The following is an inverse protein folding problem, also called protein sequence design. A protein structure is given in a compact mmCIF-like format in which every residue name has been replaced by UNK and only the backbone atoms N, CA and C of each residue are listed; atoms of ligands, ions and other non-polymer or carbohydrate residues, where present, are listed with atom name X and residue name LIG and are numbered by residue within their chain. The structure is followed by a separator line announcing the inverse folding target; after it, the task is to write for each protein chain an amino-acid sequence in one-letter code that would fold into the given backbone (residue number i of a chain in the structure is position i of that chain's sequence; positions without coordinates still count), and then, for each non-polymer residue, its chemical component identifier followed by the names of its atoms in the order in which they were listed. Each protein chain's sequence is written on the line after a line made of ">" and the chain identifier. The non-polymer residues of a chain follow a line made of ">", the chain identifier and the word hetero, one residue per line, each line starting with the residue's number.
data_IF_511396145757
#
_entry.id   IF_511396145757
#
_cell.length_a   1.000
_cell.length_b   1.000
_cell.length_c   1.000
_cell.angle_alpha   90.00
_cell.angle_beta   90.00
_cell.angle_gamma   90.00
#
_symmetry.space_group_name_H-M   'P 1'
#
loop_
_entity.id
_entity.type
_entity.pdbx_description
1 polymer ?
#
# COMPACT_ATOMS: atom_id res chain seq x y z
N UNK A 1 -44.49 3.76 -37.20
CA UNK A 1 -44.26 3.75 -35.78
C UNK A 1 -42.56 3.35 -35.67
N UNK A 2 -41.67 4.29 -35.88
CA UNK A 2 -40.11 3.81 -35.65
C UNK A 2 -39.65 3.47 -34.20
N UNK A 3 -40.21 3.04 -32.96
CA UNK A 3 -39.99 2.93 -31.70
C UNK A 3 -40.25 1.59 -31.44
N UNK A 4 -41.13 0.15 -32.21
CA UNK A 4 -41.18 -1.08 -32.41
C UNK A 4 -39.79 -1.94 -31.83
N UNK A 5 -38.83 -1.60 -32.50
CA UNK A 5 -37.64 -2.48 -31.88
C UNK A 5 -37.13 -1.98 -30.43
N UNK A 6 -36.91 -0.66 -30.30
CA UNK A 6 -36.90 -0.08 -28.92
C UNK A 6 -37.58 -0.96 -27.71
N UNK A 7 -39.16 -1.34 -28.10
CA UNK A 7 -39.67 -1.99 -27.00
C UNK A 7 -39.11 -3.32 -26.84
N UNK A 8 -38.41 -3.98 -27.65
CA UNK A 8 -37.67 -5.40 -27.59
C UNK A 8 -36.23 -5.24 -27.17
N UNK A 9 -35.45 -3.81 -27.36
CA UNK A 9 -33.96 -4.16 -27.00
C UNK A 9 -34.16 -3.23 -25.92
N UNK A 10 -34.65 -2.20 -25.31
CA UNK A 10 -34.88 -2.05 -24.04
C UNK A 10 -35.03 -3.22 -22.37
N UNK A 11 -36.03 -3.76 -22.66
CA UNK A 11 -36.22 -4.84 -21.99
C UNK A 11 -35.09 -6.29 -21.76
N UNK A 12 -34.36 -6.68 -22.93
CA UNK A 12 -33.20 -6.99 -23.35
C UNK A 12 -31.98 -6.93 -22.26
N UNK A 13 -31.93 -5.42 -22.43
CA UNK A 13 -30.83 -4.82 -22.14
C UNK A 13 -30.78 -4.82 -20.74
N UNK A 14 -31.77 -4.24 -20.30
CA UNK A 14 -32.35 -4.48 -18.63
C UNK A 14 -31.83 -5.92 -17.99
N UNK A 15 -32.55 -6.96 -18.62
CA UNK A 15 -32.95 -8.27 -18.14
C UNK A 15 -30.75 -8.71 -18.47
N UNK A 16 -30.36 -8.75 -19.29
CA UNK A 16 -28.67 -8.38 -19.65
C UNK A 16 -28.14 -7.79 -18.59
N UNK A 17 -28.63 -6.76 -18.17
CA UNK A 17 -27.56 -6.09 -17.04
C UNK A 17 -28.11 -6.92 -15.82
N UNK A 18 -29.14 -6.83 -15.58
CA UNK A 18 -29.49 -7.76 -14.45
C UNK A 18 -29.00 -9.44 -14.24
N UNK A 19 -28.93 -9.99 -15.09
CA UNK A 19 -28.40 -11.05 -15.37
C UNK A 19 -26.11 -11.45 -14.56
N UNK A 20 -26.00 -9.60 -15.65
CA UNK A 20 -24.47 -9.73 -15.65
C UNK A 20 -24.35 -9.67 -13.94
N UNK A 21 -24.66 -8.26 -13.35
CA UNK A 21 -24.92 -8.18 -12.09
C UNK A 21 -25.08 -9.23 -10.98
N UNK A 22 -26.49 -10.06 -11.35
CA UNK A 22 -25.88 -11.81 -10.76
C UNK A 22 -25.01 -12.42 -10.93
N UNK A 23 -24.39 -12.81 -11.97
CA UNK A 23 -22.79 -13.05 -12.50
C UNK A 23 -22.00 -12.26 -11.75
N UNK A 24 -21.80 -11.14 -12.08
CA UNK A 24 -20.36 -10.39 -10.62
C UNK A 24 -20.72 -11.06 -9.23
N UNK A 25 -21.92 -10.97 -8.79
CA UNK A 25 -21.30 -11.24 -7.59
C UNK A 25 -21.37 -12.53 -6.95
N UNK A 26 -21.22 -13.68 -8.18
CA UNK A 26 -20.57 -14.90 -7.89
C UNK A 26 -19.04 -15.01 -7.76
N UNK A 27 -18.36 -13.74 -8.59
CA UNK A 27 -17.07 -13.45 -8.41
C UNK A 27 -16.53 -12.39 -7.14
N UNK A 28 -16.04 -13.06 -6.24
CA UNK A 28 -15.22 -11.84 -5.08
C UNK A 28 -14.10 -11.19 -5.47
N UNK A 29 -14.36 -10.24 -4.77
CA UNK A 29 -13.21 -9.01 -5.30
C UNK A 29 -13.45 -8.00 -6.43
N UNK A 30 -14.15 -8.21 -7.15
CA UNK A 30 -14.35 -7.37 -8.57
C UNK A 30 -15.52 -6.55 -9.06
N UNK A 31 -15.75 -5.68 -7.99
CA UNK A 31 -16.53 -4.75 -8.47
C UNK A 31 -16.28 -3.64 -9.91
N UNK A 32 -16.74 -3.85 -10.85
CA UNK A 32 -16.41 -2.65 -11.50
C UNK A 32 -17.65 -1.70 -11.44
N UNK A 33 -16.85 -0.25 -10.65
CA UNK A 33 -16.88 0.97 -10.84
C UNK A 33 -17.63 1.69 -12.08
N UNK A 34 -18.42 2.18 -12.48
CA UNK A 34 -19.34 2.58 -12.15
C UNK A 34 -20.77 1.62 -12.54
N UNK A 35 -20.00 0.51 -12.81
CA UNK A 35 -21.36 -0.17 -13.53
C UNK A 35 -22.14 -1.45 -13.02
N UNK A 36 -21.45 -1.99 -11.17
CA UNK A 36 -22.03 -2.48 -10.68
C UNK A 36 -22.14 -2.24 -9.42
N UNK A 37 -22.39 -1.18 -9.09
CA UNK A 37 -22.45 -0.13 -7.43
C UNK A 37 -23.49 -0.57 -6.97
N UNK A 38 -23.49 -2.14 -6.79
CA UNK A 38 -24.98 -2.60 -5.74
C UNK A 38 -24.91 -2.69 -4.52
N UNK A 39 -23.79 -2.29 -4.25
CA UNK A 39 -23.20 -2.39 -2.91
C UNK A 39 -22.89 -1.25 -2.63
N UNK A 40 -23.91 0.21 -1.59
CA UNK A 40 -23.11 1.29 -1.78
C UNK A 40 -22.22 1.53 -0.57
N UNK A 41 -21.45 0.33 -0.07
CA UNK A 41 -19.53 0.06 0.30
C UNK A 41 -19.32 -0.66 -0.57
N UNK A 42 -18.20 -0.91 -0.69
CA UNK A 42 -17.17 -1.74 -1.48
C UNK A 42 -17.05 -3.08 -0.38
N UNK A 43 -17.19 -3.81 -0.88
CA UNK A 43 -16.70 -5.17 -0.05
C UNK A 43 -14.95 -5.06 0.56
N UNK A 44 -15.02 -3.98 1.85
CA UNK A 44 -13.74 -4.08 2.01
C UNK A 44 -12.73 -5.60 2.31
N UNK A 45 -11.42 -5.79 2.13
CA UNK A 45 -11.20 -6.98 2.85
C UNK A 45 -10.89 -6.84 4.66
N UNK A 46 -11.69 -8.13 4.74
CA UNK A 46 -11.63 -8.38 6.05
C UNK A 46 -10.33 -8.18 6.49
N UNK A 47 -9.18 -8.51 6.38
CA UNK A 47 -7.85 -8.07 6.36
C UNK A 47 -6.58 -7.55 5.48
N UNK A 48 -6.19 -6.74 5.22
CA UNK A 48 -5.06 -6.50 4.65
C UNK A 48 -3.25 -6.85 4.78
N UNK A 49 -2.80 -7.36 3.60
CA UNK A 49 -1.40 -7.46 3.68
C UNK A 49 -0.46 -6.90 3.34
N UNK A 50 0.55 -5.92 4.05
CA UNK A 50 1.35 -5.01 3.36
C UNK A 50 2.70 -4.82 3.90
N UNK A 51 3.71 -4.51 3.02
CA UNK A 51 4.72 -4.15 3.55
C UNK A 51 4.63 -2.78 4.41
N UNK A 52 5.60 -2.98 5.49
CA UNK A 52 6.06 -1.38 6.07
C UNK A 52 7.41 -1.27 6.10
N UNK A 53 8.01 0.02 6.30
CA UNK A 53 9.11 0.05 6.54
C UNK A 53 9.98 0.56 7.70
N UNK A 54 10.40 -0.05 8.51
CA UNK A 54 10.41 -0.11 10.06
C UNK A 54 12.10 0.16 10.25
N UNK A 55 11.82 2.00 10.95
CA UNK A 55 13.34 2.34 10.64
C UNK A 55 14.00 2.22 11.73
N UNK A 56 15.24 1.76 12.33
CA UNK A 56 16.15 1.84 13.57
C UNK A 56 16.76 2.58 13.83
N UNK A 57 17.56 3.47 12.58
CA UNK A 57 18.22 4.46 12.52
C UNK A 57 18.19 5.48 11.86
N UNK A 58 18.53 6.79 11.27
CA UNK A 58 18.34 7.58 10.58
C UNK A 58 18.79 8.70 10.35
N UNK A 59 20.02 9.37 9.97
CA UNK A 59 21.03 10.06 9.42
C UNK A 59 21.64 10.31 11.21
N UNK A 60 22.15 9.23 12.01
CA UNK A 60 22.96 9.25 13.14
C UNK A 60 22.32 8.85 14.27
N UNK A 61 21.26 9.02 14.34
CA UNK A 61 20.20 8.80 15.33
C UNK A 61 19.03 7.70 15.79
N UNK A 62 19.27 7.04 16.62
CA UNK A 62 18.88 5.72 16.63
C UNK A 62 17.43 5.38 17.11
N UNK A 63 17.03 5.19 16.63
CA UNK A 63 14.85 4.83 17.14
C UNK A 63 15.07 3.42 18.12
N UNK A 64 14.72 3.69 19.03
CA UNK A 64 14.01 2.47 20.05
C UNK A 64 12.91 3.22 20.67
N UNK A 65 11.67 2.46 20.28
CA UNK A 65 12.08 1.25 19.60
C UNK A 65 11.89 1.75 18.21
N UNK A 66 12.16 0.47 16.92
CA UNK A 66 11.94 0.89 15.62
C UNK A 66 10.54 1.46 15.56
N UNK A 67 10.47 2.43 14.31
CA UNK A 67 9.39 3.23 13.98
C UNK A 67 9.00 3.26 12.54
N UNK A 68 8.04 3.12 12.61
CA UNK A 68 7.47 3.15 10.89
C UNK A 68 7.66 4.10 10.06
N UNK A 69 8.35 4.53 9.06
CA UNK A 69 8.48 5.44 8.53
C UNK A 69 7.60 6.66 7.88
N UNK A 70 6.24 5.87 7.63
CA UNK A 70 5.44 6.86 7.72
C UNK A 70 5.11 7.55 8.88
N UNK A 71 5.59 7.09 10.01
CA UNK A 71 5.05 8.00 11.71
C UNK A 71 6.51 9.23 11.82
N UNK A 72 7.61 8.63 11.15
CA UNK A 72 8.70 10.05 11.48
C UNK A 72 8.53 11.37 10.90
N UNK A 73 8.48 12.21 11.71
CA UNK A 73 8.59 13.68 11.78
C UNK A 73 9.98 13.11 11.14
N UNK A 74 10.96 13.01 10.64
CA UNK A 74 12.27 13.10 10.73
C UNK A 74 12.50 13.23 8.87
N UNK A 75 11.53 13.48 8.19
CA UNK A 75 11.43 13.28 6.73
C UNK A 75 10.41 14.27 6.21
N UNK A 76 10.46 15.28 5.24
CA UNK A 76 9.89 16.17 4.38
C UNK A 76 8.57 15.83 4.21
N UNK A 77 8.22 14.53 3.55
CA UNK A 77 6.77 13.73 3.35
C UNK A 77 6.78 12.11 3.40
N UNK A 78 6.61 11.82 4.83
CA UNK A 78 6.49 10.26 5.13
C UNK A 78 5.44 9.87 4.56
N UNK A 79 5.09 9.96 4.22
CA UNK A 79 2.87 9.50 3.75
C UNK A 79 3.51 9.79 1.66
N UNK A 80 4.70 10.23 1.24
CA UNK A 80 4.79 10.34 -0.18
C UNK A 80 4.08 9.05 -0.49
N UNK A 81 3.16 8.91 -1.80
CA UNK A 81 2.90 8.18 -2.90
C UNK A 81 3.94 7.02 -3.37
N UNK A 82 5.66 7.66 -3.61
CA UNK A 82 6.61 7.39 -4.30
C UNK A 82 6.82 6.33 -3.27
N UNK A 83 6.78 6.62 -1.90
CA UNK A 83 7.76 5.94 -1.01
C UNK A 83 7.04 5.08 -0.34
N UNK A 84 5.63 4.39 -0.40
CA UNK A 84 4.37 3.75 -0.52
C UNK A 84 4.67 2.37 -1.38
N UNK A 85 4.43 3.30 -2.88
CA UNK A 85 4.76 2.18 -3.91
C UNK A 85 6.29 1.50 -3.68
N UNK A 86 7.40 2.48 -3.55
CA UNK A 86 8.43 1.77 -3.62
C UNK A 86 8.29 0.51 -1.92
N UNK A 87 7.74 1.12 -1.34
CA UNK A 87 7.80 -0.15 -0.12
C UNK A 87 7.28 -1.42 -0.36
N UNK A 88 6.19 -1.46 -1.00
CA UNK A 88 5.46 -2.18 -1.29
C UNK A 88 6.16 -3.20 -2.63
N UNK A 89 6.77 -2.67 -3.45
CA UNK A 89 7.40 -3.24 -4.34
C UNK A 89 8.95 -4.14 -4.11
N UNK A 90 9.38 -3.11 -3.08
CA UNK A 90 10.43 -3.85 -2.36
C UNK A 90 10.33 -4.71 -1.96
N UNK A 91 9.44 -4.78 -0.74
CA UNK A 91 9.01 -6.05 -0.35
C UNK A 91 8.41 -7.16 -1.00
N UNK A 92 7.82 -7.37 -2.46
CA UNK A 92 7.39 -7.71 -3.24
C UNK A 92 9.01 -8.80 -4.09
N UNK A 93 9.02 -8.20 -3.98
CA UNK A 93 10.73 -8.13 -4.78
C UNK A 93 11.86 -9.06 -3.74
N UNK A 94 11.50 -8.97 -2.64
CA UNK A 94 12.57 -9.78 -1.31
C UNK A 94 11.62 -11.00 -1.29
N UNK A 95 10.33 -11.01 -1.11
CA UNK A 95 9.38 -12.56 -1.48
C UNK A 95 9.55 -13.47 -2.61
N UNK A 96 9.74 -12.81 -3.79
CA UNK A 96 9.67 -13.36 -5.10
C UNK A 96 11.58 -13.75 -5.01
N UNK A 97 12.02 -13.10 -4.53
CA UNK A 97 13.83 -13.68 -4.88
C UNK A 97 14.57 -13.00 -5.76
N UNK A 98 13.87 -11.97 -6.23
CA UNK A 98 14.33 -10.66 -7.23
C UNK A 98 15.29 -10.06 -6.76
N UNK A 99 16.48 -10.42 -6.91
CA UNK A 99 17.74 -9.23 -6.10
C UNK A 99 17.97 -8.50 -6.51
N UNK A 100 17.90 -8.39 -8.41
CA UNK A 100 18.29 -7.31 -9.18
C UNK A 100 17.40 -6.30 -8.93
N UNK A 101 15.68 -6.38 -9.25
CA UNK A 101 14.56 -6.02 -8.68
C UNK A 101 14.86 -5.08 -7.54
N UNK A 102 15.47 -6.10 -6.39
CA UNK A 102 15.17 -5.47 -5.03
C UNK A 102 16.36 -4.40 -4.79
N UNK A 103 17.54 -4.38 -5.41
CA UNK A 103 18.69 -3.47 -5.76
C UNK A 103 18.65 -2.70 -6.09
N UNK A 104 17.66 -2.45 -7.16
CA UNK A 104 17.18 -1.01 -8.28
C UNK A 104 16.31 -0.31 -7.03
N UNK A 105 15.40 -0.41 -6.79
CA UNK A 105 14.29 -0.20 -5.57
C UNK A 105 15.03 0.04 -4.29
N UNK A 106 15.74 -0.28 -3.96
CA UNK A 106 16.28 -0.24 -2.35
C UNK A 106 17.62 1.10 -3.17
N UNK A 107 18.27 0.87 -3.48
CA UNK A 107 19.23 2.20 -4.56
C UNK A 107 18.56 3.05 -4.62
N UNK A 108 17.03 3.19 -5.47
CA UNK A 108 16.38 4.61 -5.44
C UNK A 108 15.56 4.87 -3.70
N UNK A 109 14.97 4.12 -3.43
CA UNK A 109 14.26 4.38 -2.03
C UNK A 109 15.44 4.90 -1.34
N UNK A 110 16.65 4.70 -0.66
CA UNK A 110 17.86 4.94 -0.11
C UNK A 110 18.16 6.42 -0.85
N UNK A 111 18.72 6.86 -2.08
CA UNK A 111 18.43 8.33 -2.65
C UNK A 111 17.66 8.85 -2.28
N UNK A 112 16.63 8.92 -2.26
CA UNK A 112 15.22 9.98 -2.42
C UNK A 112 14.71 10.31 -0.94
N UNK A 113 14.69 9.07 -0.20
CA UNK A 113 13.39 9.26 1.62
C UNK A 113 14.55 8.82 2.38
N UNK A 114 15.50 8.25 2.47
CA UNK A 114 16.47 7.77 3.66
C UNK A 114 17.64 8.31 3.88
N UNK A 115 17.42 9.64 4.73
CA UNK A 115 18.77 9.77 5.44
C UNK A 115 20.23 8.85 5.99
N UNK A 116 21.40 9.48 5.05
CA UNK A 116 22.23 8.73 5.47
C UNK A 116 23.01 9.46 7.14
N UNK A 117 23.65 8.13 7.52
CA UNK A 117 23.49 6.75 7.49
C UNK A 117 22.11 6.39 8.26
N UNK A 118 21.78 5.24 7.17
CA UNK A 118 20.34 4.40 7.94
C UNK A 118 20.48 3.07 8.35
N UNK A 119 19.34 2.88 8.74
CA UNK A 119 19.08 1.40 9.30
C UNK A 119 17.79 1.01 9.48
N UNK A 120 17.23 0.02 8.55
CA UNK A 120 16.04 0.10 8.53
C UNK A 120 15.76 -1.50 8.46
N UNK A 121 14.32 -2.16 8.62
CA UNK A 121 13.72 -3.21 8.63
C UNK A 121 12.66 -3.24 7.26
N UNK A 122 12.43 -4.28 6.05
CA UNK A 122 10.90 -4.33 5.57
C UNK A 122 10.38 -5.44 6.20
N UNK A 123 9.06 -5.28 7.25
CA UNK A 123 8.08 -5.64 8.16
C UNK A 123 6.72 -6.22 6.87
N UNK A 124 6.50 -7.26 7.21
CA UNK A 124 5.21 -8.12 6.29
C UNK A 124 4.15 -7.73 7.35
N UNK A 125 3.26 -6.84 7.26
CA UNK A 125 2.13 -6.31 8.48
C UNK A 125 0.54 -6.76 7.83
N UNK A 126 -0.25 -7.39 9.04
CA UNK A 126 -1.65 -7.67 8.75
C UNK A 126 -2.37 -6.94 9.76
N UNK A 127 -3.57 -6.75 9.08
CA UNK A 127 -4.32 -5.67 10.33
C UNK A 127 -5.60 -5.72 9.21
N UNK A 128 -6.89 -5.66 10.29
CA UNK A 128 -8.23 -5.24 9.93
C UNK A 128 -8.37 -3.68 9.51
N UNK A 129 -9.15 -2.55 7.93
CA UNK A 129 -8.60 -1.72 8.27
C UNK A 129 -9.25 -0.55 9.33
N UNK A 130 -10.93 -0.99 9.39
CA UNK A 130 -11.35 -0.35 10.60
C UNK A 130 -10.87 -0.69 11.60
N UNK A 131 -10.22 -1.80 12.33
CA UNK A 131 -10.01 -2.23 13.67
C UNK A 131 -8.75 -0.80 13.41
N UNK A 132 -7.80 -0.85 12.75
CA UNK A 132 -6.67 -0.45 12.98
C UNK A 132 -6.71 1.11 12.92
N UNK A 133 -7.67 1.69 11.88
CA UNK A 133 -8.58 3.08 12.20
C UNK A 133 -8.72 3.82 13.54
N UNK A 134 -9.52 2.65 14.13
CA UNK A 134 -10.45 2.62 15.09
C UNK A 134 -8.93 2.97 16.68
N UNK A 135 -8.41 1.69 16.49
CA UNK A 135 -7.78 1.87 17.55
C UNK A 135 -6.19 1.64 17.42
N UNK A 136 -5.66 1.62 15.87
CA UNK A 136 -4.11 1.95 15.80
C UNK A 136 -3.50 0.29 15.61
N UNK A 137 -4.43 -0.88 16.10
CA UNK A 137 -3.88 -2.40 16.35
C UNK A 137 -3.39 -2.67 14.88
N UNK A 138 -2.66 -3.84 14.92
CA UNK A 138 -1.86 -4.27 14.08
C UNK A 138 -1.97 -5.92 14.62
N UNK A 139 -2.76 -7.09 13.46
CA UNK A 139 -2.73 -8.09 14.32
C UNK A 139 -1.33 -8.96 13.93
N UNK A 140 -0.77 -9.10 12.60
CA UNK A 140 0.22 -9.74 12.78
C UNK A 140 1.57 -8.56 12.30
N UNK A 141 2.55 -9.03 12.32
CA UNK A 141 3.81 -8.53 12.34
C UNK A 141 5.04 -9.34 11.94
N UNK A 142 5.30 -9.76 10.52
CA UNK A 142 6.89 -10.31 10.35
C UNK A 142 7.79 -9.91 9.74
N UNK A 143 9.41 -10.00 10.48
CA UNK A 143 10.37 -9.69 10.21
C UNK A 143 10.18 -10.39 8.53
N UNK A 144 10.90 -9.12 7.07
CA UNK A 144 11.07 -9.99 6.19
C UNK A 144 12.62 -9.88 6.02
N UNK A 145 13.20 -8.47 6.19
CA UNK A 145 15.00 -8.39 5.83
C UNK A 145 15.21 -7.11 6.69
N UNK A 146 16.14 -7.04 6.69
CA UNK A 146 16.98 -5.66 7.43
C UNK A 146 18.18 -5.18 6.79
N UNK A 147 18.33 -3.82 6.27
CA UNK A 147 19.39 -3.35 5.17
C UNK A 147 20.11 -2.22 6.02
N UNK A 148 21.30 -1.84 5.99
CA UNK A 148 22.25 -0.87 6.21
C UNK A 148 22.84 0.23 5.43
N UNK A 149 22.43 0.78 4.89
CA UNK A 149 23.14 2.04 4.34
C UNK A 149 23.65 3.08 4.75
N UNK A 150 24.92 3.45 4.49
CA UNK A 150 25.73 4.10 4.42
C UNK A 150 25.45 5.82 3.17
N UNK A 151 24.86 4.91 2.09
CA UNK A 151 24.20 5.82 1.25
C UNK A 151 22.49 6.73 1.57
N UNK A 152 22.39 7.69 0.79
CA UNK A 152 20.85 8.19 0.96
C UNK A 152 21.15 9.77 0.64
N UNK A 153 20.13 10.03 0.34
CA UNK A 153 19.52 11.69 0.83
C UNK A 153 20.56 12.15 2.30
N UNK A 154 20.80 13.75 2.21
CA UNK A 154 21.40 14.65 3.10
C UNK A 154 20.06 14.81 4.04
N UNK A 155 20.35 14.43 4.92
CA UNK A 155 18.84 15.05 6.50
C UNK A 155 18.84 16.38 5.58
N UNK A 156 17.03 17.00 5.93
CA UNK A 156 16.93 18.25 5.70
C UNK A 156 17.05 18.87 7.18
N UNK A 157 17.73 20.22 7.38
CA UNK A 157 17.95 20.97 8.24
C UNK A 157 17.34 20.62 9.24
N UNK A 158 16.06 21.00 8.83
CA UNK A 158 14.46 21.16 9.48
C UNK A 158 14.32 19.99 10.03
N UNK A 159 14.82 18.95 9.99
CA UNK A 159 14.16 17.42 10.81
C UNK A 159 14.55 17.05 11.78
N UNK A 160 15.62 18.47 12.29
CA UNK A 160 16.23 18.31 13.77
C UNK A 160 15.87 19.62 14.43
N UNK A 161 14.94 20.41 14.43
CA UNK A 161 14.95 20.92 15.23
C UNK A 161 13.75 21.19 16.10
N UNK A 162 13.28 20.21 17.10
CA UNK A 162 12.36 19.76 17.51
C UNK A 162 12.99 19.73 18.87
#
# INVERSE_FOLDING_TARGET
>A
MPYAWLRKVLPLLGLTYVLAGFAATRVQGYEIFPFFCWFLFPVAPNVEERYALMVEQIGGRTLDPATDFQELDLVEDPHAMDVWFSVQALGGAIESGDTELERRIRERLEANFLPKPSRYAIERVSFDPLERWTTGAIRHREHVETFTSTTGCEASPWAYAR
#
